data_IF_792096439576
#
_entry.id   IF_792096439576
#
_cell.length_a   1.000
_cell.length_b   1.000
_cell.length_c   1.000
_cell.angle_alpha   90.00
_cell.angle_beta   90.00
_cell.angle_gamma   90.00
#
_symmetry.space_group_name_H-M   'P 1'
#
loop_
_entity.id
_entity.type
_entity.pdbx_description
1 polymer ?
#
# COMPACT_ATOMS: atom_id res chain seq x y z
N UNK A 1 20.87 7.29 29.29
CA UNK A 1 20.66 5.95 29.54
C UNK A 1 21.39 4.86 27.76
N UNK A 2 22.52 4.74 27.45
CA UNK A 2 22.85 4.03 26.53
C UNK A 2 22.08 2.52 26.67
N UNK A 3 21.52 2.19 25.80
CA UNK A 3 21.08 1.05 25.44
C UNK A 3 22.27 -0.29 24.57
N UNK A 4 23.79 0.33 24.55
CA UNK A 4 24.09 -0.65 23.94
C UNK A 4 24.90 -1.51 24.90
N UNK A 5 24.67 -1.42 26.46
CA UNK A 5 25.28 -2.41 26.86
C UNK A 5 24.29 -3.33 27.55
N UNK A 6 23.18 -4.05 26.65
CA UNK A 6 22.71 -4.70 27.43
C UNK A 6 22.83 -6.36 26.14
N UNK A 7 23.18 -7.12 26.47
CA UNK A 7 24.16 -7.87 25.63
C UNK A 7 22.92 -9.29 25.28
N UNK A 8 21.24 -9.02 25.35
CA UNK A 8 20.49 -9.59 25.09
C UNK A 8 19.51 -8.80 23.96
N UNK A 9 19.96 -7.31 23.61
CA UNK A 9 19.77 -7.06 22.90
C UNK A 9 20.09 -7.24 21.45
N UNK A 10 19.48 -7.72 20.35
CA UNK A 10 19.70 -7.68 18.94
C UNK A 10 19.93 -6.98 18.35
N UNK A 11 21.17 -6.30 17.72
CA UNK A 11 21.63 -5.36 16.86
C UNK A 11 21.96 -5.77 16.01
N UNK A 12 22.13 -4.79 14.27
CA UNK A 12 22.72 -5.14 13.54
C UNK A 12 23.29 -3.65 12.87
N UNK A 13 24.16 -3.90 11.71
CA UNK A 13 24.97 -2.27 11.53
C UNK A 13 26.09 -2.06 13.00
N UNK A 14 26.62 -2.62 13.32
CA UNK A 14 27.37 -2.49 14.37
C UNK A 14 26.40 -1.45 15.55
N UNK A 15 25.53 -1.43 15.86
CA UNK A 15 24.59 -1.42 16.99
C UNK A 15 23.79 0.00 16.42
N UNK A 16 23.59 0.43 15.13
CA UNK A 16 23.00 1.92 14.53
C UNK A 16 21.76 1.27 14.52
N UNK A 17 21.27 -0.02 14.26
CA UNK A 17 19.77 -0.46 13.97
C UNK A 17 19.79 -1.58 14.99
N UNK A 18 18.41 -1.73 15.68
CA UNK A 18 17.61 -2.99 16.69
C UNK A 18 17.11 -3.48 15.71
N UNK A 19 17.24 -4.82 15.42
CA UNK A 19 16.69 -6.09 14.64
C UNK A 19 15.56 -6.48 14.93
N UNK A 20 14.39 -6.39 13.96
CA UNK A 20 12.98 -6.72 14.37
C UNK A 20 12.56 -8.15 14.78
N UNK A 21 11.62 -8.32 16.21
CA UNK A 21 11.00 -9.47 16.57
C UNK A 21 10.91 -8.60 17.48
N UNK A 22 9.53 -9.09 18.03
CA UNK A 22 8.98 -8.52 19.56
C UNK A 22 9.79 -9.05 21.09
N UNK A 23 10.37 -10.28 21.22
CA UNK A 23 11.08 -10.57 22.11
C UNK A 23 12.07 -9.18 22.49
N UNK A 24 12.94 -9.22 21.07
CA UNK A 24 13.84 -8.37 20.80
C UNK A 24 13.54 -6.58 21.57
N UNK A 25 12.53 -6.51 21.03
CA UNK A 25 11.76 -4.67 21.15
C UNK A 25 11.28 -5.10 22.33
N UNK A 26 10.20 -5.74 23.06
CA UNK A 26 10.13 -6.13 24.74
C UNK A 26 11.26 -5.45 25.93
N UNK A 27 12.38 -6.44 25.13
CA UNK A 27 13.81 -6.08 25.32
C UNK A 27 13.96 -5.05 25.63
N UNK A 28 14.24 -4.01 24.49
CA UNK A 28 14.48 -2.51 24.58
C UNK A 28 13.45 -1.92 25.09
N UNK A 29 12.06 -1.84 24.93
CA UNK A 29 11.23 -1.58 25.82
C UNK A 29 11.38 -1.37 27.22
N UNK A 30 11.48 -2.72 27.74
CA UNK A 30 12.00 -2.89 29.25
C UNK A 30 12.99 -2.16 29.48
N UNK A 31 14.28 -1.79 29.27
CA UNK A 31 15.13 -1.13 28.98
C UNK A 31 15.39 -0.35 29.56
N UNK A 32 14.63 0.40 28.00
CA UNK A 32 14.64 2.00 28.35
C UNK A 32 13.42 3.01 29.43
N UNK A 33 12.61 1.96 29.29
CA UNK A 33 11.71 2.62 30.87
C UNK A 33 12.08 1.88 32.39
N UNK A 34 13.53 1.08 32.12
CA UNK A 34 14.12 1.16 33.25
C UNK A 34 13.40 0.04 34.18
N UNK A 35 12.99 -1.18 33.56
CA UNK A 35 12.03 -1.81 34.51
C UNK A 35 12.35 -3.72 33.71
N UNK A 36 13.66 -2.92 32.97
CA UNK A 36 14.08 -4.58 32.82
C UNK A 36 14.37 -5.91 33.83
N UNK A 37 14.74 -5.74 35.04
CA UNK A 37 15.53 -6.70 35.56
C UNK A 37 14.01 -7.17 36.40
N UNK A 38 12.71 -6.68 36.29
CA UNK A 38 11.43 -7.10 36.46
C UNK A 38 10.80 -8.53 35.89
N UNK A 39 11.27 -7.82 34.14
CA UNK A 39 11.10 -8.74 33.08
C UNK A 39 11.98 -9.86 32.63
N UNK A 40 12.87 -9.47 32.83
CA UNK A 40 14.29 -10.37 32.25
C UNK A 40 13.73 -11.85 32.39
N UNK A 41 13.31 -12.42 33.33
CA UNK A 41 13.39 -13.87 33.62
C UNK A 41 11.77 -14.29 32.52
N UNK A 42 10.94 -13.64 32.55
CA UNK A 42 10.00 -13.91 31.15
C UNK A 42 10.56 -13.73 29.78
N UNK A 43 11.06 -12.88 29.61
CA UNK A 43 11.75 -12.75 28.37
C UNK A 43 12.79 -13.32 27.86
N UNK A 44 13.76 -14.13 28.98
CA UNK A 44 14.85 -14.97 28.68
C UNK A 44 14.40 -16.27 28.44
N UNK A 45 13.31 -16.37 29.75
CA UNK A 45 12.18 -17.72 29.35
C UNK A 45 11.03 -17.87 27.64
N UNK A 46 10.76 -17.04 27.52
CA UNK A 46 10.53 -16.72 26.08
C UNK A 46 11.22 -16.88 25.05
N UNK A 47 12.43 -16.58 24.87
CA UNK A 47 13.41 -16.48 23.91
C UNK A 47 14.08 -18.02 24.02
N UNK A 48 14.09 -18.80 25.06
CA UNK A 48 14.60 -20.30 25.10
C UNK A 48 13.69 -21.19 24.81
N UNK A 49 12.01 -20.79 24.91
CA UNK A 49 10.98 -22.09 24.33
C UNK A 49 10.65 -21.20 23.30
N UNK A 50 11.22 -20.11 22.41
CA UNK A 50 10.62 -19.98 20.90
C UNK A 50 12.07 -20.62 20.21
N UNK A 51 13.36 -20.53 20.89
CA UNK A 51 14.64 -21.01 19.82
C UNK A 51 14.66 -22.88 19.98
N UNK A 52 13.73 -23.31 20.95
CA UNK A 52 14.06 -24.56 20.92
C UNK A 52 12.90 -25.67 20.64
N UNK A 53 11.79 -24.60 20.06
CA UNK A 53 10.67 -25.44 19.51
C UNK A 53 10.31 -25.55 18.12
N UNK A 54 10.58 -27.15 17.19
CA UNK A 54 11.44 -27.17 16.03
C UNK A 54 10.28 -27.07 14.78
N UNK A 55 9.21 -27.26 15.30
CA UNK A 55 7.56 -26.73 14.37
C UNK A 55 6.26 -26.22 14.60
N UNK A 56 6.20 -25.62 15.73
CA UNK A 56 4.90 -24.93 16.05
C UNK A 56 4.72 -24.58 17.51
N UNK A 57 4.80 -22.96 17.31
CA UNK A 57 4.74 -22.61 18.72
C UNK A 57 3.29 -23.32 19.29
N UNK A 58 2.84 -23.70 20.61
CA UNK A 58 1.72 -24.20 21.18
C UNK A 58 0.63 -23.07 21.39
N UNK A 59 -0.61 -23.17 20.95
CA UNK A 59 -1.56 -22.13 21.58
C UNK A 59 -1.20 -21.62 23.02
N UNK A 60 -0.55 -22.09 23.94
CA UNK A 60 -0.20 -21.49 25.16
C UNK A 60 0.66 -20.28 25.48
N UNK A 61 1.68 -20.70 25.09
CA UNK A 61 2.77 -19.66 24.52
C UNK A 61 2.69 -18.66 23.81
N UNK A 62 1.96 -18.59 23.12
CA UNK A 62 0.87 -17.05 22.38
C UNK A 62 0.53 -16.31 23.42
N UNK A 63 -0.52 -17.31 24.32
CA UNK A 63 -1.67 -16.68 25.39
C UNK A 63 -0.72 -16.27 26.15
N UNK A 64 0.41 -16.73 26.78
CA UNK A 64 1.69 -16.25 27.37
C UNK A 64 2.18 -14.99 27.28
N UNK A 65 2.33 -15.18 26.10
CA UNK A 65 2.81 -13.87 25.72
C UNK A 65 2.16 -12.04 25.36
N UNK A 66 0.62 -12.74 24.72
CA UNK A 66 0.04 -12.26 24.81
C UNK A 66 -0.84 -11.26 26.27
N UNK A 67 -0.73 -12.58 27.39
CA UNK A 67 -0.71 -11.52 28.79
C UNK A 67 0.07 -10.92 29.10
N UNK A 68 1.60 -11.12 28.75
CA UNK A 68 2.98 -10.68 29.14
C UNK A 68 3.06 -9.24 28.39
N UNK A 69 2.52 -9.45 27.24
CA UNK A 69 2.42 -7.67 26.39
C UNK A 69 1.19 -6.91 27.13
N UNK A 70 -0.04 -7.58 27.04
CA UNK A 70 -1.45 -6.72 28.14
C UNK A 70 -0.45 -5.89 29.32
N UNK A 71 0.34 -7.14 30.15
CA UNK A 71 0.50 -6.58 31.45
C UNK A 71 1.66 -4.82 31.33
N UNK A 72 2.45 -5.45 30.56
CA UNK A 72 3.69 -4.85 29.96
C UNK A 72 3.06 -3.38 29.79
N UNK A 73 2.55 -3.13 29.07
CA UNK A 73 1.79 -1.78 28.29
C UNK A 73 1.21 -1.28 29.16
N UNK A 74 -0.14 -2.15 29.96
CA UNK A 74 -0.49 -1.87 31.15
C UNK A 74 -0.08 -1.13 32.41
N UNK A 75 1.13 -1.52 32.67
CA UNK A 75 2.23 -1.23 33.69
C UNK A 75 2.29 0.28 32.80
N UNK A 76 3.20 0.64 31.68
CA UNK A 76 4.06 1.92 31.50
C UNK A 76 2.79 2.32 31.17
N UNK A 77 1.52 2.67 30.68
CA UNK A 77 0.62 3.56 30.53
C UNK A 77 0.54 4.38 31.57
N UNK A 78 0.32 5.72 31.34
CA UNK A 78 -0.69 6.43 32.44
C UNK A 78 -1.91 6.15 32.38
N UNK A 79 -2.62 5.95 31.56
CA UNK A 79 -4.17 5.55 31.02
C UNK A 79 -4.35 4.25 31.38
N UNK A 80 -4.79 3.48 32.27
CA UNK A 80 -4.79 1.87 32.85
C UNK A 80 -5.89 1.49 31.80
N UNK A 81 -6.63 2.23 31.23
CA UNK A 81 -8.11 1.65 30.37
C UNK A 81 -7.44 1.84 29.01
N UNK A 82 -6.40 1.09 28.84
CA UNK A 82 -5.47 0.76 27.61
C UNK A 82 -6.00 -0.57 27.12
N UNK A 83 -6.54 -0.94 26.07
CA UNK A 83 -6.85 -2.27 24.96
C UNK A 83 -5.48 -2.31 24.44
N UNK A 84 -5.63 -3.99 24.62
CA UNK A 84 -4.18 -4.12 23.89
C UNK A 84 -4.21 -5.68 23.12
N UNK A 85 -4.26 -5.69 21.80
CA UNK A 85 -4.58 -6.86 20.86
C UNK A 85 -3.24 -7.17 20.13
N UNK A 86 -3.11 -8.59 20.03
CA UNK A 86 -2.27 -9.11 18.99
C UNK A 86 -2.55 -9.87 18.10
N UNK A 87 -1.55 -9.95 17.09
CA UNK A 87 -2.07 -10.51 16.44
C UNK A 87 0.01 -11.23 15.63
N UNK A 88 -0.01 -12.54 16.55
CA UNK A 88 1.57 -13.03 16.51
C UNK A 88 1.78 -14.21 15.98
N UNK A 89 3.32 -14.55 15.33
CA UNK A 89 3.57 -16.00 14.82
C UNK A 89 5.09 -15.74 14.88
N UNK A 90 5.14 -17.01 15.02
CA UNK A 90 6.72 -17.55 15.06
C UNK A 90 7.86 -17.06 13.65
N UNK A 91 8.83 -16.32 13.93
CA UNK A 91 9.73 -16.25 12.15
C UNK A 91 11.29 -16.27 12.49
N UNK A 92 11.59 -16.30 11.91
CA UNK A 92 12.60 -16.26 11.93
C UNK A 92 13.59 -14.77 11.58
N UNK A 93 14.53 -14.16 12.82
CA UNK A 93 14.94 -12.95 12.48
C UNK A 93 16.11 -13.11 11.28
N UNK A 94 16.32 -11.80 10.84
CA UNK A 94 17.44 -11.42 9.87
C UNK A 94 19.34 -12.08 10.42
N UNK A 95 19.17 -12.07 11.72
CA UNK A 95 20.43 -13.11 12.10
C UNK A 95 20.41 -15.23 11.75
N UNK A 96 19.45 -15.16 11.87
CA UNK A 96 18.95 -16.97 11.77
C UNK A 96 18.34 -17.25 12.87
N UNK A 97 18.25 -16.34 13.72
CA UNK A 97 17.53 -16.72 15.41
C UNK A 97 15.88 -16.47 15.29
N UNK A 98 15.05 -17.46 15.96
CA UNK A 98 13.64 -17.51 16.13
C UNK A 98 13.10 -16.57 17.09
N UNK A 99 12.06 -15.51 16.75
CA UNK A 99 11.79 -14.54 17.21
C UNK A 99 10.16 -14.77 17.04
N UNK A 100 9.09 -13.94 17.59
CA UNK A 100 7.69 -13.70 17.12
C UNK A 100 7.65 -12.32 16.24
N UNK A 101 6.57 -12.35 15.94
CA UNK A 101 6.61 -11.68 14.68
C UNK A 101 5.16 -11.11 14.53
N UNK A 102 4.68 -10.14 13.61
CA UNK A 102 3.34 -9.83 13.49
C UNK A 102 2.85 -8.44 13.68
N UNK A 103 1.73 -8.03 14.56
CA UNK A 103 1.23 -6.98 15.01
C UNK A 103 0.82 -6.98 16.58
N UNK A 104 0.83 -5.49 17.10
CA UNK A 104 0.58 -5.27 18.63
C UNK A 104 -0.22 -4.15 18.23
N UNK A 105 -1.64 -3.69 18.51
CA UNK A 105 -2.61 -3.10 18.50
C UNK A 105 -3.03 -2.10 20.03
N UNK A 106 -2.25 -0.86 20.17
CA UNK A 106 -2.60 -0.48 21.66
C UNK A 106 -3.87 0.42 21.68
N UNK A 107 -4.58 0.38 21.92
CA UNK A 107 -6.16 1.69 21.80
C UNK A 107 -6.34 1.95 22.85
N UNK A 108 -6.78 3.66 23.22
CA UNK A 108 -7.32 4.31 24.24
C UNK A 108 -8.15 5.23 23.82
N UNK A 109 -8.87 5.47 24.58
CA UNK A 109 -10.22 6.77 24.45
C UNK A 109 -9.57 7.84 25.03
N UNK A 110 -9.57 9.10 24.51
CA UNK A 110 -9.54 10.35 25.23
C UNK A 110 -10.49 11.35 24.73
N UNK A 111 -11.02 11.85 25.61
CA UNK A 111 -12.39 12.87 25.51
C UNK A 111 -12.54 12.54 24.27
N UNK A 112 -13.70 11.28 24.20
CA UNK A 112 -14.39 10.02 22.95
C UNK A 112 -14.02 10.23 21.89
N UNK A 113 -12.72 10.21 21.77
CA UNK A 113 -11.75 10.18 20.67
C UNK A 113 -11.08 8.68 20.56
N UNK A 114 -10.91 7.69 19.76
CA UNK A 114 -10.33 6.65 19.90
C UNK A 114 -9.39 6.80 18.88
N UNK A 115 -8.02 6.57 19.74
CA UNK A 115 -6.68 6.48 19.41
C UNK A 115 -5.91 5.40 19.37
N UNK A 116 -4.93 5.13 18.84
CA UNK A 116 -4.46 3.74 18.56
C UNK A 116 -3.09 3.90 18.15
N UNK A 117 -1.82 3.30 18.65
CA UNK A 117 -0.81 2.74 18.49
C UNK A 117 -0.60 1.32 17.68
N UNK A 118 -0.39 1.15 16.83
CA UNK A 118 -0.13 0.08 15.76
C UNK A 118 1.42 -0.37 15.83
N UNK A 119 2.35 -1.16 16.72
CA UNK A 119 3.63 -2.07 16.48
C UNK A 119 3.69 -2.86 15.77
N UNK A 120 4.09 -2.89 14.08
CA UNK A 120 4.34 -3.97 13.32
C UNK A 120 5.90 -4.74 13.61
N UNK A 121 5.91 -6.03 13.38
CA UNK A 121 7.24 -6.74 13.42
C UNK A 121 7.44 -7.60 12.12
N UNK A 122 8.30 -6.79 11.55
CA UNK A 122 8.18 -7.64 10.35
C UNK A 122 9.45 -8.08 9.85
N UNK A 123 10.26 -9.06 9.22
CA UNK A 123 11.60 -9.95 8.55
C UNK A 123 12.11 -8.89 8.02
N UNK A 124 12.70 -7.80 8.63
CA UNK A 124 13.93 -6.97 8.50
C UNK A 124 13.75 -5.52 9.91
N UNK A 125 12.46 -5.19 9.79
CA UNK A 125 12.07 -3.83 9.99
C UNK A 125 10.95 -3.91 11.26
N UNK A 126 10.90 -3.04 12.40
CA UNK A 126 9.91 -3.00 13.26
C UNK A 126 8.99 -1.46 12.70
N UNK A 127 8.07 -1.32 12.82
CA UNK A 127 7.47 0.13 12.05
C UNK A 127 5.93 0.20 13.04
N UNK A 128 6.36 1.46 13.44
CA UNK A 128 5.08 2.00 14.82
C UNK A 128 4.48 2.82 13.88
N UNK A 129 3.18 2.76 13.84
CA UNK A 129 2.11 3.94 13.12
C UNK A 129 1.36 3.85 14.39
N UNK A 130 0.93 5.20 13.92
CA UNK A 130 0.21 6.29 14.65
C UNK A 130 -0.84 6.56 13.48
N UNK A 131 -2.23 5.23 13.56
CA UNK A 131 -3.61 6.11 12.59
C UNK A 131 -4.02 7.71 13.25
N UNK A 132 -4.22 8.01 12.34
CA UNK A 132 -4.94 9.58 12.66
C UNK A 132 -6.29 9.15 13.30
N UNK A 133 -6.27 9.65 14.40
CA UNK A 133 -7.75 9.26 15.13
C UNK A 133 -8.75 9.43 14.79
N UNK A 134 -9.66 8.27 14.85
CA UNK A 134 -10.76 8.21 14.19
C UNK A 134 -11.63 9.00 15.29
N UNK A 135 -12.48 10.50 15.26
CA UNK A 135 -13.48 10.90 15.65
C UNK A 135 -14.00 9.43 15.16
N UNK A 136 -14.93 9.25 16.51
CA UNK A 136 -15.55 8.49 16.77
C UNK A 136 -16.98 9.37 16.20
N UNK A 137 -17.49 9.25 14.69
CA UNK A 137 -18.56 10.09 14.72
C UNK A 137 -19.70 10.07 14.48
N UNK A 138 -20.09 10.62 15.80
CA UNK A 138 -21.82 10.02 16.22
C UNK A 138 -23.01 9.95 14.95
N UNK A 139 -23.45 8.78 15.17
CA UNK A 139 -24.69 8.21 14.28
C UNK A 139 -25.54 9.13 14.11
N UNK A 140 -25.84 10.80 15.15
CA UNK A 140 -26.42 11.89 14.76
C UNK A 140 -25.59 13.19 14.08
N UNK A 141 -24.69 12.46 13.84
CA UNK A 141 -24.14 13.21 12.81
C UNK A 141 -23.95 13.17 11.69
N UNK A 142 -24.06 11.52 11.38
CA UNK A 142 -24.31 11.15 10.48
C UNK A 142 -25.57 10.61 9.84
N UNK A 143 -26.83 10.82 10.57
CA UNK A 143 -28.36 11.16 10.43
C UNK A 143 -28.58 12.12 9.88
N UNK A 144 -28.09 13.35 10.33
CA UNK A 144 -27.91 14.80 10.38
C UNK A 144 -27.85 14.94 8.85
N UNK A 145 -26.13 14.64 8.17
CA UNK A 145 -26.26 14.26 7.08
C UNK A 145 -26.90 13.58 6.09
N UNK A 146 -27.49 12.73 6.26
CA UNK A 146 -28.22 11.73 5.74
C UNK A 146 -29.91 12.79 5.41
N UNK A 147 -30.31 14.01 6.62
CA UNK A 147 -31.15 14.44 6.32
C UNK A 147 -31.38 15.38 5.37
N UNK A 148 -29.96 16.51 5.67
CA UNK A 148 -29.35 17.18 4.59
C UNK A 148 -29.61 17.01 2.94
N UNK A 149 -29.02 15.84 3.13
CA UNK A 149 -28.51 14.91 1.78
C UNK A 149 -29.99 14.67 1.06
N UNK A 150 -31.11 14.56 1.99
CA UNK A 150 -32.73 14.10 1.11
C UNK A 150 -33.10 15.26 1.00
N UNK A 151 -33.21 15.91 1.55
CA UNK A 151 -33.30 17.34 1.63
C UNK A 151 -32.86 18.06 0.44
N UNK A 152 -31.54 17.58 -0.12
CA UNK A 152 -31.14 18.23 -1.07
C UNK A 152 -31.84 17.85 -2.32
N UNK A 153 -32.14 16.33 -1.97
CA UNK A 153 -32.42 15.52 -3.52
C UNK A 153 -33.72 16.12 -4.31
N UNK A 154 -34.49 16.24 -3.27
CA UNK A 154 -35.79 16.68 -3.46
C UNK A 154 -35.87 17.96 -4.88
N UNK A 155 -34.66 18.56 -4.56
CA UNK A 155 -34.08 20.07 -5.55
C UNK A 155 -33.87 19.71 -6.74
N UNK A 156 -34.39 19.58 -7.94
CA UNK A 156 -33.66 19.00 -8.91
C UNK A 156 -33.08 20.47 -9.44
N UNK A 157 -32.01 20.94 -9.39
CA UNK A 157 -30.89 22.49 -9.26
C UNK A 157 -30.14 21.87 -9.21
N UNK A 158 -28.51 22.44 -10.42
CA UNK A 158 -27.69 22.16 -9.97
C UNK A 158 -26.69 21.94 -8.35
N UNK A 159 -26.92 23.42 -8.02
CA UNK A 159 -26.64 23.67 -6.49
C UNK A 159 -27.10 22.12 -5.72
N UNK A 160 -28.21 21.79 -5.84
CA UNK A 160 -28.83 20.71 -4.87
C UNK A 160 -27.98 19.32 -5.68
N UNK A 161 -27.48 19.25 -6.63
CA UNK A 161 -26.82 18.27 -7.06
C UNK A 161 -25.58 18.14 -6.70
N UNK A 162 -24.99 18.95 -6.87
CA UNK A 162 -23.40 19.32 -6.26
C UNK A 162 -23.04 19.66 -4.63
N UNK A 163 -24.46 19.69 -3.97
CA UNK A 163 -24.41 19.31 -2.54
C UNK A 163 -24.42 17.86 -1.97
N UNK A 164 -25.20 17.31 -2.51
CA UNK A 164 -25.27 15.58 -2.58
C UNK A 164 -24.71 14.85 -3.02
N UNK A 165 -23.72 15.46 -4.35
CA UNK A 165 -22.17 15.13 -4.54
C UNK A 165 -21.55 15.22 -3.08
N UNK A 166 -21.14 16.13 -3.18
CA UNK A 166 -20.08 16.47 -1.97
C UNK A 166 -20.35 15.87 0.00
N UNK A 167 -21.96 15.85 -0.46
CA UNK A 167 -22.66 15.16 1.02
C UNK A 167 -21.80 13.71 0.85
N UNK A 168 -22.14 13.45 -0.05
CA UNK A 168 -21.94 11.61 -0.44
C UNK A 168 -20.65 11.24 -0.43
N UNK A 169 -19.76 12.35 -1.03
CA UNK A 169 -18.51 12.10 -0.81
C UNK A 169 -17.63 12.54 0.71
N UNK A 170 -18.38 13.47 1.69
CA UNK A 170 -18.13 13.44 2.85
C UNK A 170 -18.52 11.85 3.96
N UNK A 171 -19.56 11.27 3.28
CA UNK A 171 -20.15 10.41 4.28
C UNK A 171 -19.11 9.08 3.59
N UNK A 172 -18.84 8.58 2.32
CA UNK A 172 -17.63 7.68 2.23
C UNK A 172 -16.63 8.41 2.61
N UNK A 173 -16.09 9.18 2.89
CA UNK A 173 -14.44 9.65 3.67
C UNK A 173 -14.66 9.22 5.01
N UNK A 174 -15.88 9.53 5.75
CA UNK A 174 -16.71 9.16 6.96
C UNK A 174 -16.51 7.84 7.13
N UNK A 175 -16.99 6.74 6.13
CA UNK A 175 -17.15 5.64 6.61
C UNK A 175 -17.04 4.41 5.90
N UNK A 176 -15.65 4.92 4.89
CA UNK A 176 -14.72 4.00 4.65
C UNK A 176 -13.53 4.50 3.88
N UNK A 177 -12.38 3.92 4.67
CA UNK A 177 -10.42 4.21 4.49
C UNK A 177 -10.78 4.14 3.21
N UNK A 178 -11.48 2.90 2.59
CA UNK A 178 -11.12 2.25 0.97
C UNK A 178 -11.66 3.03 0.27
N UNK A 179 -12.88 3.70 0.30
CA UNK A 179 -13.28 4.68 -0.22
C UNK A 179 -12.86 5.60 -0.79
N UNK A 180 -11.85 6.91 0.29
CA UNK A 180 -11.12 8.12 0.43
C UNK A 180 -10.77 7.89 -0.38
N UNK A 181 -9.81 7.13 -1.23
CA UNK A 181 -8.90 7.50 -2.48
C UNK A 181 -9.17 6.63 -3.98
N UNK A 182 -10.78 6.07 -4.34
CA UNK A 182 -10.91 5.57 -5.24
C UNK A 182 -11.16 6.72 -6.35
N UNK A 183 -10.62 6.38 -7.44
CA UNK A 183 -10.63 7.57 -8.56
C UNK A 183 -12.30 7.18 -9.39
N UNK A 184 -12.50 8.36 -9.71
CA UNK A 184 -14.43 8.32 -10.71
C UNK A 184 -13.96 8.04 -11.84
N UNK A 185 -13.95 6.48 -11.67
CA UNK A 185 -13.51 5.62 -13.14
C UNK A 185 -14.60 5.75 -14.41
N UNK A 186 -15.92 6.15 -14.18
CA UNK A 186 -16.71 6.22 -15.05
C UNK A 186 -16.98 7.89 -15.50
N UNK A 187 -16.21 9.11 -15.00
CA UNK A 187 -15.98 10.44 -15.31
C UNK A 187 -14.67 10.47 -16.41
N UNK A 188 -13.46 9.86 -15.37
CA UNK A 188 -12.20 9.67 -16.06
C UNK A 188 -12.22 9.00 -17.73
N UNK A 189 -13.04 8.28 -17.74
CA UNK A 189 -13.30 8.11 -19.01
C UNK A 189 -14.57 8.55 -20.00
N UNK A 190 -15.80 8.65 -19.50
CA UNK A 190 -16.18 10.06 -20.25
C UNK A 190 -15.69 11.04 -20.50
N UNK A 191 -14.64 11.84 -19.86
CA UNK A 191 -13.47 12.56 -20.08
C UNK A 191 -12.55 12.29 -21.58
N UNK A 192 -11.63 11.21 -20.89
CA UNK A 192 -11.22 10.78 -22.13
C UNK A 192 -11.86 10.24 -23.51
N UNK A 193 -13.08 10.11 -23.61
CA UNK A 193 -13.82 10.13 -24.72
C UNK A 193 -14.34 11.19 -25.64
N UNK A 194 -14.61 12.45 -24.83
CA UNK A 194 -14.82 13.63 -25.39
C UNK A 194 -14.00 14.92 -24.34
N UNK A 195 -13.48 15.70 -26.26
CA UNK A 195 -12.64 16.88 -26.01
C UNK A 195 -13.25 17.92 -24.96
N UNK A 196 -12.40 18.05 -23.90
CA UNK A 196 -12.40 19.36 -22.71
C UNK A 196 -13.63 19.72 -22.14
N UNK A 197 -15.00 19.45 -22.50
CA UNK A 197 -16.02 20.24 -21.81
C UNK A 197 -16.06 19.14 -20.04
N UNK A 198 -15.58 17.84 -20.43
CA UNK A 198 -15.43 17.12 -19.33
C UNK A 198 -14.54 16.83 -18.14
N UNK A 199 -13.19 17.52 -18.43
CA UNK A 199 -12.64 18.16 -16.92
C UNK A 199 -12.93 18.84 -15.92
N UNK A 200 -13.85 19.60 -15.72
CA UNK A 200 -14.49 20.34 -15.14
C UNK A 200 -15.46 19.20 -14.36
N UNK A 201 -15.96 17.88 -14.89
CA UNK A 201 -16.39 17.49 -14.11
C UNK A 201 -15.46 16.34 -13.40
N UNK A 202 -14.67 16.18 -13.84
CA UNK A 202 -13.35 15.78 -12.45
C UNK A 202 -13.10 16.40 -11.63
N UNK A 203 -12.94 17.65 -12.10
CA UNK A 203 -12.28 18.43 -10.22
C UNK A 203 -13.43 18.87 -9.63
N UNK A 204 -15.14 18.75 -10.24
CA UNK A 204 -16.40 18.73 -8.99
C UNK A 204 -16.51 16.92 -8.65
N UNK A 205 -15.83 16.33 -9.23
CA UNK A 205 -16.24 14.67 -8.62
C UNK A 205 -16.02 14.72 -7.31
N UNK A 206 -14.70 14.79 -6.83
CA UNK A 206 -14.08 15.15 -5.02
C UNK A 206 -12.71 16.37 -4.77
N UNK A 207 -12.89 16.68 -3.89
CA UNK A 207 -11.48 17.39 -3.59
C UNK A 207 -9.98 16.61 -4.13
N UNK A 208 -9.49 16.92 -4.57
CA UNK A 208 -8.11 16.79 -5.22
C UNK A 208 -7.56 16.81 -3.74
N UNK A 209 -7.17 16.27 -2.78
CA UNK A 209 -6.44 16.65 -1.81
C UNK A 209 -5.43 15.22 -1.31
N UNK A 210 -4.72 15.55 -0.52
CA UNK A 210 -3.22 14.45 -0.44
C UNK A 210 -2.49 13.92 -1.39
N UNK A 211 -1.44 13.36 -1.56
CA UNK A 211 -0.59 12.34 -2.80
C UNK A 211 -0.95 11.46 -2.92
N UNK A 212 -2.11 10.51 -2.51
CA UNK A 212 -2.25 9.58 -2.32
C UNK A 212 -3.58 9.60 -3.69
N UNK A 213 -4.31 10.34 -3.42
CA UNK A 213 -5.93 10.46 -4.58
C UNK A 213 -5.02 10.83 -5.40
N UNK A 214 -4.16 12.11 -5.58
CA UNK A 214 -3.74 12.99 -7.11
C UNK A 214 -3.05 11.51 -7.54
N UNK A 215 -2.30 10.66 -6.90
CA UNK A 215 -1.54 9.76 -7.42
C UNK A 215 -2.49 8.45 -8.20
N UNK A 216 -3.22 8.19 -7.44
CA UNK A 216 -4.59 6.78 -8.24
C UNK A 216 -5.07 7.48 -9.44
N UNK A 217 -5.41 9.09 -9.11
CA UNK A 217 -6.30 10.51 -10.41
C UNK A 217 -4.83 10.10 -11.75
N UNK A 218 -4.15 10.26 -11.54
CA UNK A 218 -2.97 9.95 -12.42
C UNK A 218 -3.05 8.20 -13.60
N UNK A 219 -2.30 7.70 -12.37
CA UNK A 219 -2.09 6.36 -12.72
C UNK A 219 -3.63 6.23 -13.53
N UNK A 220 -4.39 5.66 -12.78
CA UNK A 220 -6.01 5.74 -13.71
C UNK A 220 -6.63 6.29 -14.96
N UNK A 221 -5.88 7.67 -14.94
CA UNK A 221 -5.91 8.48 -16.12
C UNK A 221 -5.39 7.90 -17.38
N UNK A 222 -4.12 7.64 -16.72
CA UNK A 222 -3.15 7.28 -18.10
C UNK A 222 -3.02 5.99 -18.51
N UNK A 223 -3.41 4.69 -17.48
CA UNK A 223 -3.70 3.75 -17.57
C UNK A 223 -4.74 3.32 -18.82
N UNK A 224 -5.89 3.64 -18.54
CA UNK A 224 -7.11 4.14 -19.05
C UNK A 224 -7.01 4.73 -20.54
N UNK A 225 -5.98 5.65 -20.71
CA UNK A 225 -5.87 6.12 -22.07
C UNK A 225 -5.34 5.51 -22.58
N UNK A 226 -3.83 4.35 -22.03
CA UNK A 226 -3.21 3.67 -22.77
C UNK A 226 -4.17 2.19 -23.55
N UNK A 227 -4.94 2.00 -22.15
CA UNK A 227 -5.85 0.77 -22.43
C UNK A 227 -6.89 1.15 -23.61
N UNK A 228 -7.54 2.58 -23.81
CA UNK A 228 -8.62 2.48 -25.02
C UNK A 228 -7.64 2.95 -26.09
N UNK A 229 -6.22 2.77 -25.98
CA UNK A 229 -5.50 3.11 -27.22
C UNK A 229 -5.64 4.84 -27.78
N UNK A 230 -6.05 5.70 -26.71
CA UNK A 230 -6.06 7.32 -27.16
C UNK A 230 -4.43 7.87 -27.10
N UNK A 231 -4.65 8.45 -28.35
CA UNK A 231 -3.19 8.87 -28.34
C UNK A 231 -3.01 10.29 -27.97
N UNK A 232 -2.38 10.00 -26.88
CA UNK A 232 -1.98 11.49 -25.89
C UNK A 232 -1.19 12.25 -26.84
N UNK A 233 -1.06 13.98 -27.00
CA UNK A 233 -0.08 14.82 -27.28
C UNK A 233 0.39 15.63 -25.85
N UNK A 234 1.40 16.30 -25.86
CA UNK A 234 1.45 16.64 -24.69
C UNK A 234 -0.05 18.05 -24.45
N UNK A 235 -0.17 18.75 -25.68
CA UNK A 235 -1.26 19.65 -24.99
C UNK A 235 -2.70 19.05 -25.16
N UNK A 236 -2.26 17.46 -25.04
CA UNK A 236 -3.65 16.55 -24.73
C UNK A 236 -4.34 17.35 -23.21
N UNK A 237 -5.58 17.71 -22.78
CA UNK A 237 -6.41 17.96 -21.58
C UNK A 237 -5.67 16.88 -20.84
N UNK A 238 -6.28 15.78 -21.19
CA UNK A 238 -5.31 14.86 -20.00
C UNK A 238 -4.18 14.98 -19.38
N UNK A 239 -3.27 15.30 -20.60
CA UNK A 239 -1.86 15.81 -19.99
C UNK A 239 -1.35 16.73 -19.10
N UNK A 240 -1.78 18.14 -19.62
CA UNK A 240 -2.11 18.88 -18.88
C UNK A 240 -2.55 19.07 -17.57
N UNK A 241 -3.49 17.98 -17.09
CA UNK A 241 -4.37 17.91 -16.15
C UNK A 241 -3.60 16.97 -14.96
N UNK A 242 -2.78 16.12 -15.19
CA UNK A 242 -2.06 14.79 -14.91
C UNK A 242 -0.69 15.57 -14.72
N UNK A 243 -0.33 16.38 -15.41
CA UNK A 243 0.97 17.54 -15.38
C UNK A 243 0.64 18.43 -14.22
N UNK A 244 -0.11 18.91 -13.98
CA UNK A 244 -0.86 19.82 -12.78
C UNK A 244 -0.43 19.05 -11.64
N UNK A 245 -1.38 18.43 -11.74
CA UNK A 245 -1.37 17.11 -10.58
C UNK A 245 0.21 16.72 -9.86
N UNK A 246 0.59 16.59 -11.20
CA UNK A 246 2.52 15.74 -10.83
C UNK A 246 3.15 17.28 -10.34
N UNK A 247 3.01 18.16 -10.87
CA UNK A 247 4.11 19.91 -10.41
C UNK A 247 3.29 20.21 -8.99
N UNK A 248 2.34 19.96 -8.36
CA UNK A 248 1.56 19.95 -7.05
C UNK A 248 2.01 18.94 -6.25
N UNK A 249 2.88 17.99 -6.54
CA UNK A 249 3.52 16.95 -5.63
C UNK A 249 5.12 17.46 -5.49
N UNK A 250 5.63 17.07 -4.22
CA UNK A 250 7.20 17.22 -4.22
C UNK A 250 8.05 16.18 -4.63
N UNK A 251 8.30 15.76 -5.90
CA UNK A 251 8.85 15.31 -6.48
C UNK A 251 10.40 14.68 -6.38
N UNK A 252 11.32 15.78 -5.19
CA UNK A 252 12.36 15.97 -5.20
C UNK A 252 12.89 14.49 -4.11
N UNK A 253 11.28 13.50 -3.43
CA UNK A 253 11.95 12.08 -2.49
C UNK A 253 11.80 11.33 -3.67
N UNK A 254 12.82 10.41 -3.60
CA UNK A 254 12.80 9.18 -4.34
C UNK A 254 11.52 8.02 -3.80
N UNK A 255 11.42 8.29 -2.99
CA UNK A 255 10.03 7.15 -2.35
C UNK A 255 8.79 8.07 -2.76
N UNK A 256 8.45 9.11 -2.82
CA UNK A 256 7.31 10.08 -3.70
C UNK A 256 7.36 9.41 -5.39
N UNK A 257 8.79 9.83 -5.51
CA UNK A 257 9.02 9.49 -7.28
C UNK A 257 8.58 7.37 -7.63
N UNK A 258 9.15 7.23 -6.48
CA UNK A 258 8.37 5.02 -6.75
C UNK A 258 7.24 5.28 -6.46
N UNK A 259 6.75 5.85 -5.99
CA UNK A 259 4.96 5.95 -6.03
C UNK A 259 4.13 6.99 -6.86
N UNK A 260 4.42 8.16 -7.54
CA UNK A 260 3.76 8.73 -8.82
C UNK A 260 4.16 8.38 -10.05
N UNK A 261 5.50 8.68 -10.10
CA UNK A 261 5.97 7.90 -11.85
C UNK A 261 5.58 6.70 -12.45
N UNK A 262 5.46 5.68 -11.53
CA UNK A 262 5.42 4.34 -12.88
C UNK A 262 4.79 4.35 -13.58
N UNK A 263 3.52 4.70 -13.16
CA UNK A 263 2.55 5.10 -14.56
C UNK A 263 2.55 5.68 -15.81
N UNK A 264 3.87 6.51 -15.71
CA UNK A 264 4.16 6.84 -16.68
C UNK A 264 4.60 6.20 -17.83
N UNK A 265 5.45 5.29 -16.90
CA UNK A 265 6.52 4.07 -17.84
C UNK A 265 5.82 3.10 -18.39
N UNK A 266 4.76 2.68 -17.75
CA UNK A 266 3.82 2.01 -18.40
C UNK A 266 2.64 2.44 -19.28
N UNK A 267 2.36 3.59 -19.13
CA UNK A 267 1.33 4.00 -20.25
C UNK A 267 2.41 4.49 -21.40
N UNK A 268 3.88 4.49 -21.26
CA UNK A 268 4.74 5.08 -22.44
C UNK A 268 4.40 6.48 -22.28
N UNK A 269 4.16 7.26 -21.56
CA UNK A 269 3.65 8.46 -21.39
C UNK A 269 5.06 9.59 -21.33
N UNK A 270 6.12 8.44 -20.46
CA UNK A 270 7.17 9.72 -19.99
C UNK A 270 7.95 10.75 -21.13
N UNK A 271 7.89 11.05 -22.46
CA UNK A 271 7.83 11.87 -23.73
C UNK A 271 6.94 13.31 -23.28
N UNK A 272 6.10 12.72 -22.79
CA UNK A 272 4.74 13.81 -22.74
C UNK A 272 5.18 14.88 -21.88
N UNK A 273 5.68 14.11 -20.46
CA UNK A 273 6.08 15.14 -19.63
C UNK A 273 7.54 15.66 -19.49
N UNK A 274 7.83 17.20 -20.47
CA UNK A 274 8.94 17.50 -20.64
C UNK A 274 9.57 17.55 -19.49
N UNK A 275 9.12 18.30 -18.13
CA UNK A 275 9.55 18.79 -17.06
C UNK A 275 10.24 17.83 -16.35
N UNK A 276 9.89 16.68 -16.51
CA UNK A 276 10.45 15.40 -15.80
C UNK A 276 11.67 15.66 -16.23
N UNK A 277 12.54 15.55 -15.97
CA UNK A 277 13.99 15.29 -16.09
C UNK A 277 14.55 14.36 -15.48
N UNK A 278 13.88 12.75 -15.66
CA UNK A 278 15.26 11.75 -15.51
C UNK A 278 15.40 10.78 -16.21
N UNK A 279 16.47 10.37 -16.05
CA UNK A 279 17.16 9.35 -17.47
C UNK A 279 15.89 8.02 -17.53
N UNK A 280 16.36 7.29 -18.29
CA UNK A 280 15.95 5.76 -18.66
C UNK A 280 16.37 5.08 -17.66
N UNK A 281 17.05 5.08 -17.02
CA UNK A 281 18.27 4.12 -16.04
C UNK A 281 17.35 4.51 -14.60
N UNK A 282 17.24 5.79 -14.56
CA UNK A 282 16.03 6.09 -12.83
C UNK A 282 15.15 5.94 -13.02
N UNK A 283 14.01 6.07 -14.04
CA UNK A 283 13.21 5.26 -14.38
C UNK A 283 12.88 3.98 -13.97
N UNK A 284 13.96 2.82 -14.84
CA UNK A 284 14.51 1.27 -14.35
C UNK A 284 14.40 1.19 -12.61
N UNK A 285 15.24 2.23 -12.35
CA UNK A 285 15.12 1.79 -10.54
C UNK A 285 13.92 2.27 -10.07
N UNK A 286 13.11 3.19 -10.36
CA UNK A 286 12.04 3.05 -9.80
C UNK A 286 10.71 2.09 -9.83
N UNK A 287 11.02 1.39 -10.81
CA UNK A 287 10.26 0.51 -11.75
C UNK A 287 10.31 -0.96 -10.62
N UNK A 288 11.94 -1.14 -10.37
CA UNK A 288 12.18 -2.22 -9.83
C UNK A 288 11.26 -1.68 -7.94
N UNK A 289 11.15 -0.89 -7.71
CA UNK A 289 10.97 -0.39 -5.97
C UNK A 289 9.80 -0.12 -5.65
N UNK A 290 9.29 0.33 -6.89
CA UNK A 290 7.74 0.54 -6.55
C UNK A 290 6.60 -0.61 -6.20
N UNK A 291 6.20 0.20 -5.29
CA UNK A 291 4.66 -0.58 -4.89
C UNK A 291 3.30 -0.84 -5.82
N UNK A 292 3.44 0.30 -6.75
CA UNK A 292 2.07 0.70 -7.58
C UNK A 292 2.18 -0.24 -8.51
N UNK A 293 2.61 -1.14 -9.10
CA UNK A 293 2.32 -2.13 -9.96
C UNK A 293 1.03 -2.95 -9.88
N UNK A 294 1.22 -3.56 -8.36
CA UNK A 294 -0.06 -4.36 -8.51
C UNK A 294 -1.48 -2.85 -8.50
N UNK A 295 -1.90 -1.65 -8.40
CA UNK A 295 -2.69 -0.88 -8.74
C UNK A 295 -2.53 -0.42 -9.91
N UNK A 296 -1.87 -0.57 -10.68
CA UNK A 296 -1.53 -0.34 -12.13
C UNK A 296 -1.88 -1.27 -13.21
N UNK A 297 -1.85 -2.86 -12.18
CA UNK A 297 -2.28 -3.88 -13.25
C UNK A 297 -3.87 -4.17 -12.93
N UNK A 298 -4.41 -3.76 -11.79
CA UNK A 298 -5.90 -3.87 -11.32
C UNK A 298 -6.77 -2.77 -12.14
N UNK A 299 -6.08 -1.46 -12.58
CA UNK A 299 -6.44 -0.86 -13.80
C UNK A 299 -7.01 -1.01 -15.14
N UNK A 300 -5.75 -2.26 -15.50
CA UNK A 300 -5.43 -3.09 -16.78
C UNK A 300 -6.50 -3.98 -16.75
N UNK A 301 -6.38 -4.61 -15.46
CA UNK A 301 -7.31 -5.52 -15.70
C UNK A 301 -9.24 -5.31 -15.96
N UNK A 302 -9.41 -4.32 -15.23
CA UNK A 302 -10.53 -3.28 -15.22
C UNK A 302 -11.00 -2.79 -16.65
N UNK A 303 -9.85 -2.94 -17.68
CA UNK A 303 -10.69 -2.45 -19.04
C UNK A 303 -10.85 -3.31 -19.43
N UNK A 304 -10.03 -4.71 -19.42
CA UNK A 304 -10.39 -5.94 -20.05
C UNK A 304 -10.05 -6.06 -21.66
N UNK A 305 -8.77 -5.02 -21.40
CA UNK A 305 -7.80 -5.12 -22.95
C UNK A 305 -6.64 -6.01 -22.64
N UNK A 306 -6.85 -7.44 -23.81
CA UNK A 306 -5.57 -8.12 -23.29
C UNK A 306 -4.35 -7.64 -23.98
N UNK A 307 -4.11 -6.51 -25.13
CA UNK A 307 -2.77 -6.09 -25.81
C UNK A 307 -2.25 -5.02 -24.81
N UNK A 308 -2.72 -4.03 -23.95
CA UNK A 308 -2.70 -3.28 -23.28
C UNK A 308 -2.07 -3.81 -22.28
N UNK A 309 -2.85 -4.52 -21.82
CA UNK A 309 -1.90 -5.48 -20.52
C UNK A 309 -0.98 -6.11 -20.67
N UNK A 310 -0.66 -6.92 -21.98
CA UNK A 310 0.80 -7.39 -22.17
C UNK A 310 1.84 -6.73 -22.70
N UNK A 311 1.41 -5.44 -23.09
CA UNK A 311 2.95 -4.33 -23.14
C UNK A 311 2.85 -3.94 -22.21
N UNK A 312 1.83 -3.76 -21.03
CA UNK A 312 2.24 -3.60 -19.13
C UNK A 312 3.15 -4.60 -19.22
N UNK A 313 3.24 -6.00 -19.39
CA UNK A 313 3.49 -7.01 -18.87
C UNK A 313 4.93 -6.97 -19.71
N UNK A 314 5.43 -6.65 -20.39
CA UNK A 314 6.39 -6.89 -21.38
C UNK A 314 7.68 -5.57 -20.99
N UNK A 315 6.71 -4.73 -20.56
CA UNK A 315 7.59 -3.10 -19.71
C UNK A 315 8.18 -3.80 -18.04
N UNK A 316 7.48 -4.47 -17.71
CA UNK A 316 7.17 -5.15 -16.22
C UNK A 316 8.78 -6.11 -16.45
N UNK A 317 8.44 -6.99 -17.24
CA UNK A 317 9.31 -8.55 -17.22
C UNK A 317 11.12 -7.74 -17.89
N UNK A 318 10.88 -6.49 -18.91
CA UNK A 318 11.92 -6.30 -18.69
C UNK A 318 12.74 -5.00 -18.08
N UNK A 319 12.25 -5.11 -17.18
CA UNK A 319 12.65 -4.21 -15.68
C UNK A 319 12.61 -5.06 -14.48
N UNK A 320 12.37 -6.45 -14.40
CA UNK A 320 12.65 -7.19 -13.33
C UNK A 320 13.98 -8.16 -14.15
N UNK A 321 14.89 -8.07 -14.51
CA UNK A 321 15.97 -9.07 -14.77
C UNK A 321 16.69 -10.04 -13.38
N UNK A 322 16.34 -9.62 -12.58
CA UNK A 322 17.35 -10.55 -11.32
C UNK A 322 16.18 -10.97 -10.59
N UNK A 323 15.05 -10.65 -10.79
CA UNK A 323 13.36 -11.51 -9.93
C UNK A 323 13.37 -10.69 -8.66
N UNK A 324 14.30 -9.54 -8.45
CA UNK A 324 14.25 -9.05 -7.01
C UNK A 324 12.81 -7.81 -7.21
N UNK A 325 12.50 -7.95 -8.20
CA UNK A 325 10.87 -6.94 -7.78
C UNK A 325 10.16 -7.51 -6.72
N UNK A 326 9.78 -6.86 -5.70
CA UNK A 326 9.13 -7.67 -4.49
C UNK A 326 7.56 -7.38 -4.73
N UNK A 327 7.26 -6.53 -5.53
CA UNK A 327 5.99 -5.92 -6.01
C UNK A 327 5.61 -6.51 -7.34
N UNK A 328 5.50 -7.80 -7.21
CA UNK A 328 5.39 -8.76 -8.57
C UNK A 328 3.60 -9.30 -8.99
N UNK A 329 2.84 -8.45 -9.94
CA UNK A 329 1.70 -8.88 -10.37
C UNK A 329 1.13 -10.42 -10.02
N UNK A 330 2.21 -11.02 -9.91
CA UNK A 330 1.70 -12.38 -10.00
C UNK A 330 1.69 -13.04 -8.39
N UNK A 331 2.07 -12.20 -7.81
CA UNK A 331 2.48 -12.73 -6.12
C UNK A 331 1.19 -13.02 -5.31
N UNK A 332 0.16 -12.19 -5.66
CA UNK A 332 -1.21 -12.33 -5.11
C UNK A 332 -1.88 -13.21 -6.26
N UNK A 333 -2.42 -14.65 -5.94
CA UNK A 333 -3.16 -15.45 -6.52
C UNK A 333 -4.01 -14.80 -7.16
N UNK A 334 -4.93 -13.94 -6.59
CA UNK A 334 -6.80 -13.43 -7.58
C UNK A 334 -5.97 -12.70 -8.66
N UNK A 335 -4.88 -11.61 -8.81
CA UNK A 335 -4.66 -10.95 -9.38
C UNK A 335 -4.19 -11.97 -10.63
N UNK A 336 -2.84 -12.89 -10.00
CA UNK A 336 -2.35 -13.20 -10.96
C UNK A 336 -3.46 -14.58 -11.94
N UNK A 337 -4.18 -14.76 -11.46
CA UNK A 337 -5.54 -15.50 -12.15
C UNK A 337 -6.65 -14.51 -13.24
N UNK A 338 -6.81 -13.18 -12.64
CA UNK A 338 -7.05 -12.29 -13.22
C UNK A 338 -6.41 -11.84 -14.82
N UNK A 339 -4.89 -12.15 -14.25
CA UNK A 339 -3.87 -11.83 -15.83
C UNK A 339 -4.35 -12.74 -16.40
N UNK A 340 -4.15 -13.88 -15.91
CA UNK A 340 -4.37 -15.09 -16.56
C UNK A 340 -5.91 -15.25 -17.71
N UNK A 341 -7.19 -14.83 -16.78
CA UNK A 341 -7.84 -14.89 -17.45
C UNK A 341 -8.38 -14.18 -18.77
N UNK A 342 -7.32 -12.97 -18.22
CA UNK A 342 -7.93 -11.47 -19.55
C UNK A 342 -6.73 -11.62 -20.61
N UNK A 343 -5.50 -12.34 -20.87
CA UNK A 343 -4.89 -12.40 -21.68
C UNK A 343 -4.92 -14.37 -22.11
N UNK A 344 -5.30 -14.79 -21.47
CA UNK A 344 -6.40 -16.10 -22.67
C UNK A 344 -8.12 -16.08 -22.70
N UNK A 345 -8.24 -15.19 -22.80
CA UNK A 345 -9.71 -15.33 -23.02
C UNK A 345 -9.74 -16.14 -24.30
N UNK A 346 -11.03 -16.56 -24.00
CA UNK A 346 -12.00 -17.62 -25.25
C UNK A 346 -10.60 -18.49 -25.81
N UNK A 347 -9.48 -18.79 -25.48
CA UNK A 347 -8.79 -19.88 -25.29
C UNK A 347 -7.51 -19.62 -26.26
N UNK A 348 -7.60 -18.53 -26.09
CA UNK A 348 -6.20 -17.25 -27.33
C UNK A 348 -4.91 -17.72 -27.00
N UNK A 349 -4.24 -18.28 -27.55
CA UNK A 349 -2.94 -19.11 -26.95
C UNK A 349 -1.94 -17.85 -27.83
N UNK A 350 -2.55 -17.15 -28.30
CA UNK A 350 -1.60 -16.21 -29.01
C UNK A 350 -0.43 -15.00 -27.90
N UNK A 351 -0.87 -14.91 -26.69
CA UNK A 351 -0.35 -14.01 -26.01
C UNK A 351 0.64 -15.09 -25.36
N UNK A 352 0.47 -16.43 -25.07
CA UNK A 352 1.64 -17.63 -24.86
C UNK A 352 2.69 -17.25 -25.10
N UNK A 353 2.67 -17.57 -27.22
CA UNK A 353 3.63 -17.32 -27.98
C UNK A 353 4.59 -15.90 -27.32
N UNK A 354 3.97 -14.83 -27.38
CA UNK A 354 4.05 -13.47 -27.36
C UNK A 354 5.04 -13.12 -26.28
N UNK A 355 4.84 -13.97 -25.10
CA UNK A 355 5.37 -13.77 -23.71
C UNK A 355 6.46 -14.72 -23.67
N UNK A 356 6.35 -15.65 -24.53
CA UNK A 356 7.52 -16.76 -24.69
C UNK A 356 8.67 -15.96 -25.72
N UNK A 357 8.27 -15.66 -26.47
CA UNK A 357 9.13 -15.09 -27.72
C UNK A 357 10.07 -13.67 -26.85
N UNK A 358 9.15 -12.74 -26.47
CA UNK A 358 9.47 -12.01 -25.28
C UNK A 358 10.50 -12.16 -24.35
N UNK A 359 10.55 -13.25 -23.40
CA UNK A 359 11.44 -13.94 -22.72
C UNK A 359 12.74 -14.22 -23.08
N UNK A 360 12.50 -15.25 -24.09
CA UNK A 360 13.78 -15.79 -24.77
C UNK A 360 14.85 -14.16 -25.52
N UNK A 361 14.02 -13.45 -26.02
CA UNK A 361 14.76 -12.21 -26.45
C UNK A 361 15.29 -11.22 -25.41
N UNK A 362 14.90 -11.01 -24.30
CA UNK A 362 15.17 -10.00 -23.01
C UNK A 362 16.54 -10.61 -21.97
N UNK A 363 16.71 -11.96 -22.40
CA UNK A 363 17.69 -13.09 -21.91
C UNK A 363 17.89 -12.90 -20.20
N UNK A 364 16.09 -12.77 -19.97
CA UNK A 364 15.94 -13.08 -18.58
C UNK A 364 15.64 -14.53 -17.76
N UNK A 365 16.83 -15.51 -17.54
CA UNK A 365 16.62 -16.56 -17.28
C UNK A 365 16.71 -16.71 -15.66
N UNK A 366 15.17 -16.98 -15.32
CA UNK A 366 15.37 -17.18 -14.35
C UNK A 366 14.12 -16.61 -13.33
N UNK A 367 13.90 -15.97 -13.09
CA UNK A 367 13.57 -15.10 -11.69
C UNK A 367 12.32 -14.52 -11.97
N UNK A 368 11.67 -14.06 -13.30
CA UNK A 368 10.43 -14.06 -13.43
C UNK A 368 9.70 -15.11 -14.15
N UNK A 369 10.20 -16.14 -14.81
CA UNK A 369 9.92 -17.20 -15.70
C UNK A 369 9.38 -17.98 -14.40
N UNK A 370 10.06 -18.40 -13.39
CA UNK A 370 9.45 -19.48 -12.40
C UNK A 370 8.30 -19.14 -11.58
N UNK A 371 8.22 -17.86 -11.98
CA UNK A 371 6.93 -17.25 -11.52
C UNK A 371 5.52 -17.24 -12.03
N UNK A 372 5.92 -16.38 -13.46
CA UNK A 372 4.63 -16.79 -14.46
C UNK A 372 4.68 -18.25 -14.82
N UNK A 373 5.46 -19.14 -15.45
CA UNK A 373 5.57 -20.18 -15.70
C UNK A 373 5.04 -21.24 -14.23
N UNK A 374 4.77 -21.00 -13.23
CA UNK A 374 3.81 -21.23 -12.04
C UNK A 374 2.51 -20.99 -12.27
N UNK A 375 2.23 -20.36 -12.93
CA UNK A 375 0.59 -19.39 -12.94
C UNK A 375 0.48 -19.83 -14.34
N UNK A 376 0.88 -20.53 -15.58
CA UNK A 376 0.26 -21.11 -16.75
C UNK A 376 0.61 -22.88 -16.71
#
# INVERSE_FOLDING_TARGET
MFIQDCPQIAYKLNGNEIRSGLINILTVICKVAGIYDEWQNALDSFTERICSSDVSIHCNLYFEVEECVQHLFKQLSKNKNVEIKCFLEKCIRSDGVFDIFGAISITYALNDVENSINLFFYSGHTTIQIPQPYQVISQDFLDALMHVKNACTDKASLLGSLLNMYIQNKINDITSYEKRCIPPKQEILHALRKDVESMDALLMCKKIEGIEYKKKLIECSLIYAHALGIKLTKEHPFIIFTSNLLGSIDLSNKRVQEEVLPSLVYSKATDLYPNILLSKQKYAEILLHTTQTIDIFEYLLDMNNPDALFSCLKAFISTDRSGRCSNNPFKFKLQGRDIFNCLFQNENLVYLQKIKQHISQSGNSAGCINKIVYFL
#
